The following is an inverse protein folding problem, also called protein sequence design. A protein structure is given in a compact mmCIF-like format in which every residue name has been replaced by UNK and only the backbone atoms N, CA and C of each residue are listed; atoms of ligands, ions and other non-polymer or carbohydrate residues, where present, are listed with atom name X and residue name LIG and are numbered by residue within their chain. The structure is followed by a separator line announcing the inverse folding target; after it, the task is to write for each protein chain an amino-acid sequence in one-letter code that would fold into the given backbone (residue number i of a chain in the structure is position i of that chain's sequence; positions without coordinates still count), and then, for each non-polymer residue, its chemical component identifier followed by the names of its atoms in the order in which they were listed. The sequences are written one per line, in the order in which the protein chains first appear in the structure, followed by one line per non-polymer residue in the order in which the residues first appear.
data_IF_894596153997
#
_entry.id   IF_894596153997
#
_cell.length_a   1.000
_cell.length_b   1.000
_cell.length_c   1.000
_cell.angle_alpha   90.00
_cell.angle_beta   90.00
_cell.angle_gamma   90.00
#
_symmetry.space_group_name_H-M   'P 1'
#
loop_
_entity.id
_entity.type
_entity.pdbx_description
1 polymer ?
#
# COMPACT_ATOMS: atom_id res chain seq x y z
N UNK A 1 -15.12 3.88 25.31
CA UNK A 1 -13.71 3.95 24.48
C UNK A 1 -14.17 4.85 23.66
N UNK A 2 -13.24 5.56 23.01
CA UNK A 2 -13.39 6.26 21.69
C UNK A 2 -13.18 5.61 20.68
N UNK A 3 -13.88 5.45 19.68
CA UNK A 3 -13.84 4.54 18.17
C UNK A 3 -14.35 3.18 17.96
N UNK A 4 -14.25 2.60 16.79
CA UNK A 4 -15.44 1.27 16.58
C UNK A 4 -13.90 0.05 16.82
N UNK A 5 -14.27 -0.42 17.70
CA UNK A 5 -14.06 -1.81 17.64
C UNK A 5 -14.38 -3.22 17.20
N UNK A 6 -15.13 -3.33 16.37
CA UNK A 6 -15.55 -4.27 15.72
C UNK A 6 -14.62 -5.24 14.49
N UNK A 7 -15.06 -6.21 14.13
CA UNK A 7 -14.13 -7.14 13.13
C UNK A 7 -14.22 -6.40 12.36
N UNK A 8 -14.91 -5.96 11.57
CA UNK A 8 -14.42 -4.98 10.14
C UNK A 8 -13.64 -4.39 9.91
N UNK A 9 -12.52 -3.38 10.79
CA UNK A 9 -11.80 -2.36 11.01
C UNK A 9 -10.55 -3.00 11.94
N UNK A 10 -10.58 -4.31 12.00
CA UNK A 10 -9.77 -5.25 12.96
C UNK A 10 -8.67 -5.34 11.86
N UNK A 11 -8.91 -5.63 10.76
CA UNK A 11 -7.58 -6.04 9.21
C UNK A 11 -6.87 -5.03 8.80
N UNK A 12 -7.78 -3.59 9.00
CA UNK A 12 -7.18 -2.50 8.81
C UNK A 12 -6.32 -1.83 10.33
N UNK A 13 -6.56 -2.51 11.18
CA UNK A 13 -5.50 -2.19 12.63
C UNK A 13 -4.42 -2.94 12.21
N UNK A 14 -4.58 -3.95 12.13
CA UNK A 14 -3.50 -5.45 11.82
C UNK A 14 -2.56 -4.52 10.81
N UNK A 15 -2.86 -4.25 9.07
CA UNK A 15 -2.64 -3.88 8.23
C UNK A 15 -1.11 -2.30 8.82
N UNK A 16 -1.92 -1.88 9.89
CA UNK A 16 -1.40 -0.89 10.00
C UNK A 16 -0.06 -0.70 10.58
N UNK A 17 -0.54 -1.99 11.82
CA UNK A 17 0.99 -2.74 12.76
C UNK A 17 1.58 -3.33 12.18
N UNK A 18 1.33 -4.16 11.25
CA UNK A 18 2.21 -4.45 10.66
C UNK A 18 2.81 -4.00 9.65
N UNK A 19 2.80 -2.84 8.94
CA UNK A 19 3.47 -1.74 8.19
C UNK A 19 4.27 -1.01 9.04
N UNK A 20 4.25 -0.04 9.87
CA UNK A 20 5.11 0.36 11.49
C UNK A 20 6.05 -0.50 12.00
N UNK A 21 5.71 -1.63 12.08
CA UNK A 21 6.80 -3.02 12.34
C UNK A 21 7.49 -3.19 11.36
N UNK A 22 7.21 -2.83 9.75
CA UNK A 22 7.79 -3.14 8.58
C UNK A 22 8.80 -2.04 8.41
N UNK A 23 8.46 -0.63 9.10
CA UNK A 23 9.23 0.64 8.88
C UNK A 23 10.64 0.35 10.07
N UNK A 24 10.26 -0.23 11.39
CA UNK A 24 11.16 -0.58 12.00
C UNK A 24 12.28 -1.36 11.91
N UNK A 25 11.54 -2.62 11.10
CA UNK A 25 12.86 -3.65 10.97
C UNK A 25 13.44 -3.02 9.56
N UNK A 26 13.16 -2.01 8.79
CA UNK A 26 14.01 -1.18 7.89
C UNK A 26 15.24 -0.56 8.64
N UNK A 27 14.67 0.49 9.35
CA UNK A 27 15.51 1.67 10.08
C UNK A 27 16.72 0.76 10.70
N UNK A 28 16.35 -0.41 11.44
CA UNK A 28 17.50 -1.35 11.99
C UNK A 28 17.76 -2.21 10.69
N UNK A 29 18.19 -2.04 9.63
CA UNK A 29 18.80 -2.55 8.22
C UNK A 29 18.33 -4.20 7.83
N UNK A 30 17.19 -4.52 8.65
CA UNK A 30 16.58 -5.07 7.80
C UNK A 30 15.64 -5.39 6.48
N UNK A 31 15.68 -4.68 5.54
CA UNK A 31 15.51 -3.57 4.36
C UNK A 31 14.46 -4.84 4.09
N UNK A 32 14.80 -6.13 3.53
CA UNK A 32 13.93 -7.01 3.14
C UNK A 32 12.73 -7.85 3.83
N UNK A 33 12.37 -7.62 4.83
CA UNK A 33 11.60 -7.60 5.88
C UNK A 33 10.28 -6.24 6.34
N UNK A 34 11.02 -5.34 6.21
CA UNK A 34 10.33 -4.17 5.35
C UNK A 34 9.21 -4.34 4.85
N UNK A 35 10.26 -4.65 3.39
CA UNK A 35 9.33 -4.51 2.15
C UNK A 35 8.19 -6.06 2.03
N UNK A 36 8.42 -7.07 2.95
CA UNK A 36 7.72 -7.86 3.27
C UNK A 36 6.60 -7.88 3.47
N UNK A 37 6.96 -6.92 4.74
CA UNK A 37 5.55 -6.30 5.54
C UNK A 37 5.05 -5.33 4.70
N UNK A 38 5.27 -4.37 4.11
CA UNK A 38 4.80 -3.62 2.94
C UNK A 38 3.63 -4.54 1.82
N UNK A 39 4.29 -5.71 1.75
CA UNK A 39 3.61 -6.32 0.45
C UNK A 39 2.39 -6.85 1.67
N UNK A 40 2.70 -7.34 2.94
CA UNK A 40 1.79 -8.43 3.50
C UNK A 40 0.41 -7.04 3.77
N UNK A 41 0.83 -5.69 4.31
CA UNK A 41 -0.27 -5.01 4.41
C UNK A 41 -0.99 -4.54 3.23
N UNK A 42 -0.37 -4.20 2.10
CA UNK A 42 -1.48 -4.29 0.89
C UNK A 42 -2.38 -5.48 0.88
N UNK A 43 -1.80 -6.81 1.29
CA UNK A 43 -2.86 -7.82 0.79
C UNK A 43 -3.99 -7.82 2.20
N UNK A 44 -3.53 -7.19 3.60
CA UNK A 44 -5.26 -7.07 3.97
C UNK A 44 -5.86 -5.87 4.08
N UNK A 45 -5.13 -4.56 3.09
CA UNK A 45 -5.59 -3.81 2.60
C UNK A 45 -7.19 -4.25 1.62
N UNK A 46 -6.61 -5.70 1.16
CA UNK A 46 -7.16 -5.99 -0.40
C UNK A 46 -8.50 -6.59 0.04
N UNK A 47 -8.60 -6.96 1.35
CA UNK A 47 -9.36 -8.09 2.05
C UNK A 47 -9.98 -7.28 2.85
N UNK A 48 -9.88 -6.36 3.50
CA UNK A 48 -10.58 -5.44 4.60
C UNK A 48 -12.13 -4.96 4.27
N UNK A 49 -11.84 -4.44 3.04
CA UNK A 49 -13.05 -3.93 2.13
C UNK A 49 -13.99 -4.87 2.15
N UNK A 50 -13.87 -6.48 1.61
CA UNK A 50 -14.62 -7.75 1.83
C UNK A 50 -15.26 -7.66 3.01
N UNK A 51 -14.37 -7.80 3.77
CA UNK A 51 -14.92 -7.95 5.53
C UNK A 51 -16.04 -6.80 6.02
N UNK A 52 -15.28 -6.22 5.52
CA UNK A 52 -15.95 -4.95 6.21
C UNK A 52 -17.53 -4.77 5.58
N UNK A 53 -18.05 -5.30 4.03
CA UNK A 53 -19.04 -5.69 3.41
C UNK A 53 -20.22 -6.97 3.90
N UNK A 54 -19.23 -7.79 5.13
CA UNK A 54 -20.13 -8.92 5.97
C UNK A 54 -20.90 -8.58 6.49
N UNK A 55 -21.12 -7.84 7.56
CA UNK A 55 -21.98 -7.11 8.35
C UNK A 55 -22.66 -6.01 8.02
N UNK A 56 -24.24 -6.79 7.74
CA UNK A 56 -25.00 -5.85 7.15
C UNK A 56 -25.70 -5.33 7.98
N UNK A 57 -25.55 -4.94 8.96
CA UNK A 57 -26.18 -4.10 10.06
C UNK A 57 -25.43 -2.65 10.85
N UNK A 58 -24.73 -2.52 9.44
CA UNK A 58 -23.90 -1.05 10.12
C UNK A 58 -24.28 -0.39 10.32
N UNK A 59 -24.26 0.75 11.54
CA UNK A 59 -25.14 2.09 11.60
C UNK A 59 -23.87 2.96 10.69
N UNK A 60 -24.68 4.38 10.56
CA UNK A 60 -23.88 5.68 9.36
C UNK A 60 -22.58 6.00 10.33
N UNK A 61 -22.54 5.87 12.03
CA UNK A 61 -21.08 6.24 12.51
C UNK A 61 -20.17 4.61 12.09
N UNK A 62 -20.53 3.84 12.10
CA UNK A 62 -19.69 2.81 12.07
C UNK A 62 -18.99 2.68 10.42
N UNK A 63 -20.01 3.22 9.50
CA UNK A 63 -19.49 3.30 7.67
C UNK A 63 -18.43 3.82 7.99
N UNK A 64 -18.90 5.64 8.43
CA UNK A 64 -18.16 6.33 8.05
C UNK A 64 -16.47 6.65 8.55
N UNK A 65 -17.06 5.86 10.25
CA UNK A 65 -15.74 5.82 10.78
C UNK A 65 -14.56 4.58 9.89
N UNK A 66 -15.15 3.34 9.40
CA UNK A 66 -14.36 2.70 8.62
C UNK A 66 -13.40 3.47 7.40
N UNK A 67 -14.42 4.30 7.19
CA UNK A 67 -13.79 4.87 5.66
C UNK A 67 -12.40 5.87 6.02
N UNK A 68 -13.10 6.34 6.88
CA UNK A 68 -11.76 7.04 7.55
C UNK A 68 -10.43 6.77 8.15
N UNK A 69 -10.89 5.62 8.80
CA UNK A 69 -9.16 4.79 9.57
C UNK A 69 -8.93 4.42 8.31
N UNK A 70 -9.75 3.51 7.72
CA UNK A 70 -9.31 3.05 6.42
C UNK A 70 -7.77 4.12 5.32
N UNK A 71 -8.44 5.25 4.94
CA UNK A 71 -7.63 6.33 4.60
C UNK A 71 -6.80 6.87 5.28
N UNK A 72 -6.84 6.58 6.43
CA UNK A 72 -5.53 7.21 7.53
C UNK A 72 -4.78 6.29 7.64
N UNK A 73 -5.10 4.89 7.73
CA UNK A 73 -3.84 3.49 7.67
C UNK A 73 -3.82 3.70 6.54
N UNK A 74 -3.86 3.94 5.19
CA UNK A 74 -3.68 3.77 4.37
C UNK A 74 -2.60 4.60 3.73
N UNK A 75 -2.02 6.20 4.24
CA UNK A 75 -1.74 6.98 3.85
C UNK A 75 0.08 6.65 4.28
N UNK A 76 -0.09 5.80 6.08
CA UNK A 76 0.85 5.48 6.65
C UNK A 76 1.25 4.25 5.90
N UNK A 77 0.48 3.26 5.68
CA UNK A 77 1.28 2.05 5.09
C UNK A 77 1.50 2.37 3.68
N UNK A 78 1.05 3.31 2.45
CA UNK A 78 1.76 3.06 1.01
C UNK A 78 1.76 4.27 0.95
N UNK A 79 1.45 5.22 1.44
CA UNK A 79 2.21 7.05 1.64
C UNK A 79 3.69 6.94 2.24
N UNK A 80 3.42 6.90 4.10
CA UNK A 80 5.08 6.71 4.50
C UNK A 80 5.86 6.02 4.52
N UNK A 81 5.71 4.42 4.45
CA UNK A 81 6.24 3.09 4.98
C UNK A 81 6.80 3.12 3.63
N UNK A 82 6.39 3.28 2.41
CA UNK A 82 7.26 3.10 1.20
C UNK A 82 8.58 4.31 0.70
N UNK A 83 8.64 5.44 1.31
CA UNK A 83 9.38 6.35 1.78
C UNK A 83 10.35 6.03 2.23
N UNK A 84 9.84 5.60 3.79
CA UNK A 84 11.05 5.15 4.69
C UNK A 84 11.53 4.04 3.88
N UNK A 85 11.65 3.31 3.11
CA UNK A 85 11.84 2.05 3.21
C UNK A 85 12.42 2.38 1.61
N UNK A 86 12.35 3.31 0.64
CA UNK A 86 13.81 3.54 -0.27
C UNK A 86 14.77 4.99 0.61
N UNK A 87 14.48 5.57 1.59
CA UNK A 87 15.28 6.11 1.99
C UNK A 87 15.97 4.85 2.61
N UNK A 88 15.75 4.18 3.20
CA UNK A 88 16.83 2.81 4.07
C UNK A 88 17.12 2.35 2.93
N UNK A 89 16.77 1.93 1.42
CA UNK A 89 17.65 1.56 0.48
C UNK A 89 18.91 2.41 0.15
N UNK A 90 18.68 3.91 0.76
CA UNK A 90 19.49 4.64 0.90
C UNK A 90 19.18 5.83 -0.95
N UNK A 91 18.10 5.93 -0.71
CA UNK A 91 17.46 6.82 -1.98
C UNK A 91 18.27 8.19 -1.24
N UNK A 92 18.60 9.15 -1.62
CA UNK A 92 18.94 10.37 -1.17
C UNK A 92 18.15 11.42 -1.62
N UNK A 93 17.32 11.49 -2.77
CA UNK A 93 16.11 11.91 -3.45
C UNK A 93 15.10 12.52 -2.49
N UNK A 94 15.30 13.47 -1.50
CA UNK A 94 14.31 13.32 0.10
C UNK A 94 12.97 14.66 -0.60
N UNK A 95 12.61 15.52 -1.84
CA UNK A 95 12.21 16.24 -2.68
C UNK A 95 11.52 15.59 -2.54
N UNK A 96 11.39 14.30 -3.78
CA UNK A 96 10.80 13.21 -4.52
C UNK A 96 10.10 12.26 -3.67
N UNK A 97 10.68 11.59 -2.49
CA UNK A 97 10.03 11.31 -1.35
C UNK A 97 8.73 11.81 -0.48
N UNK A 98 9.02 13.20 -0.47
CA UNK A 98 8.07 14.09 0.01
C UNK A 98 7.08 14.42 -0.98
N UNK A 99 7.57 14.94 -2.00
CA UNK A 99 6.24 14.93 -3.38
C UNK A 99 5.81 13.62 -3.26
N UNK A 100 6.02 12.31 -3.31
CA UNK A 100 5.21 11.50 -3.44
C UNK A 100 3.90 11.15 -2.41
N UNK A 101 4.92 11.32 -0.95
CA UNK A 101 3.74 11.41 0.39
C UNK A 101 2.71 12.47 0.26
N UNK A 102 3.15 13.60 -0.46
CA UNK A 102 2.17 14.69 -0.38
C UNK A 102 0.88 14.43 -1.28
N UNK A 103 1.36 13.60 -2.62
CA UNK A 103 0.78 13.35 -3.62
C UNK A 103 -0.52 11.91 -3.13
N UNK A 104 0.36 11.21 -2.48
CA UNK A 104 -0.57 10.41 -1.69
C UNK A 104 -1.65 10.79 -0.40
N UNK A 105 -1.38 11.76 0.18
CA UNK A 105 -2.33 12.52 0.59
C UNK A 105 -3.45 12.96 -0.23
N UNK A 106 -2.72 13.97 -0.79
CA UNK A 106 -3.82 14.76 -1.76
C UNK A 106 -5.31 14.01 -2.50
N UNK A 107 -4.35 12.32 -3.64
CA UNK A 107 -5.18 11.50 -3.72
C UNK A 107 -6.59 11.00 -2.93
N UNK A 108 -5.95 10.85 -1.38
CA UNK A 108 -6.78 9.96 -0.23
C UNK A 108 -8.03 10.96 -0.25
N UNK A 109 -7.34 12.32 0.05
CA UNK A 109 -8.18 13.59 0.36
C UNK A 109 -10.12 13.68 -0.88
N UNK A 110 -8.99 13.47 -1.83
CA UNK A 110 -10.13 14.02 -2.66
C UNK A 110 -10.83 12.59 -2.82
N UNK A 111 -10.18 11.53 -2.91
CA UNK A 111 -11.37 9.94 -2.92
C UNK A 111 -12.13 10.42 -1.82
N UNK A 112 -11.80 10.37 -0.47
CA UNK A 112 -12.67 10.70 -0.12
C UNK A 112 -13.97 11.61 0.08
N UNK A 113 -13.78 12.47 -0.33
CA UNK A 113 -15.11 13.61 -1.13
C UNK A 113 -15.52 12.74 -1.67
N UNK A 114 -15.35 12.48 -2.67
CA UNK A 114 -15.77 11.73 -4.17
C UNK A 114 -16.25 10.61 -3.64
N UNK A 115 -16.18 10.17 -2.36
CA UNK A 115 -16.99 8.88 -1.68
C UNK A 115 -18.05 9.75 -1.19
N UNK A 116 -17.86 10.19 -0.52
CA UNK A 116 -18.80 10.87 0.48
C UNK A 116 -20.42 11.29 -0.48
N UNK A 117 -19.78 12.62 -1.38
CA UNK A 117 -20.70 12.53 -2.21
C UNK A 117 -21.35 12.14 -3.17
N UNK A 118 -20.56 10.73 -3.64
CA UNK A 118 -21.51 9.45 -4.58
C UNK A 118 -22.57 8.95 -3.09
N UNK A 119 -22.25 8.55 -1.88
CA UNK A 119 -22.85 8.18 -1.19
C UNK A 119 -24.57 8.69 -0.75
N UNK A 120 -24.41 9.98 -1.07
CA UNK A 120 -25.40 11.03 -1.40
C UNK A 120 -26.15 10.65 -2.12
N UNK A 121 -25.35 10.60 -3.39
CA UNK A 121 -26.23 10.84 -4.38
C UNK A 121 -26.85 9.38 -4.93
N UNK A 122 -26.47 8.03 -4.65
CA UNK A 122 -26.69 7.06 -5.11
C UNK A 122 -26.04 5.75 -4.14
N UNK A 123 -26.60 4.49 -4.30
CA UNK A 123 -26.19 3.59 -3.70
C UNK A 123 -25.43 2.52 -4.73
N UNK A 124 -25.38 2.92 -5.72
CA UNK A 124 -24.73 1.96 -6.88
C UNK A 124 -22.90 1.75 -6.81
N UNK A 125 -22.88 0.62 -7.11
CA UNK A 125 -21.07 -0.08 -6.77
C UNK A 125 -20.55 1.06 -7.93
N UNK A 126 -19.09 1.65 -7.24
CA UNK A 126 -18.79 2.34 -8.62
C UNK A 126 -17.56 1.02 -9.10
N UNK A 127 -17.84 1.48 -10.42
CA UNK A 127 -17.23 0.99 -11.80
C UNK A 127 -15.84 1.47 -12.00
N UNK A 128 -15.38 2.35 -11.69
CA UNK A 128 -14.01 3.22 -12.16
C UNK A 128 -13.29 3.39 -10.95
N UNK A 129 -12.16 3.56 -11.17
CA UNK A 129 -11.47 4.29 -10.37
C UNK A 129 -10.87 5.38 -10.96
N UNK A 130 -10.29 6.95 -10.06
CA UNK A 130 -10.47 8.09 -10.93
C UNK A 130 -9.05 7.89 -10.14
N UNK A 131 -7.40 7.87 -11.36
CA UNK A 131 -6.35 8.12 -10.74
C UNK A 131 -5.80 6.65 -10.52
N UNK A 132 -4.57 6.22 -9.81
CA UNK A 132 -3.99 5.23 -9.64
C UNK A 132 -4.23 4.88 -7.70
N UNK A 133 -5.00 3.71 -7.97
CA UNK A 133 -4.72 3.54 -6.07
C UNK A 133 -3.21 3.40 -5.53
N UNK A 134 -3.60 4.58 -4.08
CA UNK A 134 -2.15 4.16 -3.18
C UNK A 134 -1.64 2.73 -3.31
N UNK A 135 -2.59 1.73 -2.71
CA UNK A 135 -1.87 0.44 -2.75
C UNK A 135 -1.04 -0.18 -3.52
N UNK A 136 -1.26 0.07 -4.58
CA UNK A 136 0.22 -0.04 -5.94
C UNK A 136 1.31 0.02 -5.75
N UNK A 137 1.66 0.70 -4.33
CA UNK A 137 2.88 0.83 -3.98
C UNK A 137 3.69 -0.63 -3.49
N UNK A 138 2.43 -0.74 -2.90
CA UNK A 138 2.44 -2.44 -2.10
C UNK A 138 2.68 -3.38 -2.76
N UNK A 139 2.90 -3.40 -4.42
CA UNK A 139 2.95 -4.33 -5.43
C UNK A 139 4.67 -3.52 -5.82
N UNK A 140 4.53 -2.27 -6.58
CA UNK A 140 5.37 -1.66 -7.49
C UNK A 140 6.92 -2.21 -6.72
N UNK A 141 6.86 -1.16 -5.31
CA UNK A 141 8.37 -1.51 -4.44
C UNK A 141 9.01 -3.02 -4.43
N UNK A 142 7.90 -4.03 -3.80
CA UNK A 142 8.57 -5.36 -4.46
C UNK A 142 9.05 -6.01 -4.87
N UNK A 143 7.99 -5.27 -6.03
CA UNK A 143 8.95 -5.80 -7.81
C UNK A 143 9.98 -5.26 -7.66
N UNK A 144 10.06 -3.84 -7.72
CA UNK A 144 11.61 -3.05 -8.18
C UNK A 144 12.59 -4.01 -6.85
N UNK A 145 12.51 -4.29 -5.80
CA UNK A 145 13.51 -4.55 -4.75
C UNK A 145 13.79 -6.39 -5.70
N UNK A 146 12.60 -7.18 -5.83
CA UNK A 146 13.60 -8.22 -6.42
C UNK A 146 13.86 -8.41 -7.81
N UNK A 147 13.89 -7.47 -8.60
CA UNK A 147 14.16 -6.75 -9.28
C UNK A 147 16.10 -6.47 -9.32
N UNK A 148 16.42 -5.91 -8.22
CA UNK A 148 17.59 -5.26 -7.63
C UNK A 148 18.87 -6.45 -8.49
N UNK A 149 18.84 -7.76 -8.29
CA UNK A 149 19.91 -7.75 -9.12
C UNK A 149 20.80 -7.63 -10.10
N UNK A 150 19.33 -7.51 -11.11
CA UNK A 150 19.24 -7.68 -12.55
C UNK A 150 19.76 -6.28 -13.06
N UNK A 151 19.17 -5.33 -11.78
CA UNK A 151 19.83 -3.74 -12.15
C UNK A 151 21.15 -2.93 -11.46
N UNK A 152 21.14 -3.97 -10.40
CA UNK A 152 22.82 -3.67 -10.47
C UNK A 152 23.07 -1.91 -10.18
N UNK A 153 23.65 -1.42 -10.72
CA UNK A 153 23.96 0.25 -10.59
C UNK A 153 22.74 0.83 -10.85
N UNK A 154 21.94 0.49 -12.06
CA UNK A 154 20.62 1.46 -11.60
C UNK A 154 19.34 1.20 -10.83
N UNK A 155 19.73 0.46 -9.89
CA UNK A 155 18.48 0.08 -8.72
C UNK A 155 18.26 1.50 -7.85
N UNK A 156 19.09 2.83 -7.95
CA UNK A 156 19.27 3.85 -7.33
C UNK A 156 18.42 4.17 -7.67
N UNK A 157 18.27 4.43 -9.41
CA UNK A 157 18.00 5.29 -10.55
C UNK A 157 16.29 4.55 -10.37
N UNK A 158 16.23 3.61 -11.08
CA UNK A 158 14.78 2.67 -10.78
C UNK A 158 13.87 3.07 -9.51
N UNK A 159 14.53 3.50 -8.22
CA UNK A 159 13.72 3.96 -6.95
C UNK A 159 12.98 5.17 -7.12
N UNK A 160 14.01 5.97 -7.53
CA UNK A 160 13.44 7.35 -7.86
C UNK A 160 12.21 7.64 -9.26
N UNK A 161 12.75 7.18 -10.45
CA UNK A 161 12.27 6.92 -11.07
C UNK A 161 10.42 6.36 -10.95
N UNK A 162 10.51 5.37 -10.47
CA UNK A 162 9.14 4.74 -10.03
C UNK A 162 8.63 5.64 -8.62
N UNK A 163 9.27 6.23 -7.87
CA UNK A 163 8.61 6.80 -6.63
C UNK A 163 8.20 8.23 -7.31
N UNK A 164 8.70 8.89 -8.51
CA UNK A 164 8.32 9.70 -8.84
C UNK A 164 7.32 10.14 -9.89
N UNK A 165 6.97 8.81 -10.57
CA UNK A 165 6.19 8.27 -11.53
C UNK A 165 4.90 8.12 -10.81
N UNK A 166 5.14 6.96 -9.75
CA UNK A 166 3.49 6.34 -9.02
C UNK A 166 2.99 8.00 -8.51
N UNK A 167 3.84 9.02 -7.32
CA UNK A 167 3.26 10.10 -7.04
C UNK A 167 2.81 11.21 -8.13
N UNK A 168 3.28 11.05 -9.09
CA UNK A 168 2.36 12.03 -10.49
C UNK A 168 1.53 11.03 -10.57
N UNK A 169 1.01 9.71 -11.29
CA UNK A 169 0.56 8.97 -11.30
C UNK A 169 -0.90 9.16 -10.11
N UNK A 170 -0.83 9.61 -8.67
CA UNK A 170 -1.75 9.82 -7.75
C UNK A 170 -2.10 10.65 -8.06
N UNK A 171 -1.77 11.86 -8.64
CA UNK A 171 -2.18 13.16 -8.82
C UNK A 171 -3.04 13.27 -10.30
N UNK A 172 -2.78 12.17 -10.98
CA UNK A 172 -3.53 12.53 -12.60
C UNK A 172 -5.01 11.36 -12.17
N UNK A 173 -5.52 12.81 -12.95
CA UNK A 173 -6.85 12.35 -13.37
C UNK A 173 -6.85 11.83 -14.57
N UNK A 174 -7.24 9.99 -13.90
CA UNK A 174 -7.08 9.27 -15.49
C UNK A 174 -8.51 8.31 -15.11
N UNK A 175 -9.02 7.62 -15.69
CA UNK A 175 -10.18 6.30 -15.41
C UNK A 175 -9.28 5.31 -15.35
N UNK A 176 -9.62 3.94 -14.06
CA UNK A 176 -9.39 2.59 -13.99
C UNK A 176 -10.32 2.00 -14.24
N UNK A 177 -10.49 1.02 -15.20
CA UNK A 177 -11.41 0.36 -14.34
C UNK A 177 -11.44 -0.68 -13.66
N UNK A 178 -12.25 -1.29 -12.71
CA UNK A 178 -12.00 -1.65 -11.48
C UNK A 178 -11.67 -2.86 -11.86
N UNK A 179 -10.39 -3.65 -11.24
CA UNK A 179 -9.65 -5.05 -11.52
C UNK A 179 -11.21 -6.10 -11.48
N UNK A 180 -11.10 -6.90 -12.26
CA UNK A 180 -11.81 -8.35 -12.04
C UNK A 180 -10.98 -9.24 -11.38
N UNK A 181 -12.34 -9.86 -11.11
CA UNK A 181 -11.87 -11.11 -9.20
C UNK A 181 -10.35 -11.81 -10.11
N UNK A 182 -10.47 -11.75 -11.14
CA UNK A 182 -9.38 -12.90 -12.06
C UNK A 182 -7.81 -11.96 -11.88
N UNK A 183 -8.09 -10.73 -12.15
CA UNK A 183 -7.00 -9.71 -12.15
C UNK A 183 -6.48 -9.75 -10.98
N UNK A 184 -7.64 -9.63 -9.87
CA UNK A 184 -7.09 -9.49 -8.39
C UNK A 184 -5.88 -10.72 -7.67
N UNK A 185 -6.33 -11.90 -8.43
CA UNK A 185 -6.06 -13.21 -7.99
C UNK A 185 -4.53 -13.14 -8.91
N UNK A 186 -4.80 -12.62 -9.72
CA UNK A 186 -3.28 -12.93 -10.37
C UNK A 186 -2.20 -10.96 -9.84
N UNK A 187 -2.87 -10.21 -8.86
CA UNK A 187 -1.90 -9.51 -8.14
C UNK A 187 -1.45 -10.17 -7.18
N UNK A 188 -2.35 -11.32 -6.62
CA UNK A 188 -1.94 -11.72 -4.86
C UNK A 188 -0.97 -12.95 -5.75
N UNK A 189 -0.99 -13.35 -6.73
CA UNK A 189 -0.39 -14.36 -6.95
C UNK A 189 1.32 -13.99 -7.39
N UNK A 190 1.17 -12.61 -7.94
CA UNK A 190 2.62 -11.86 -8.33
C UNK A 190 3.43 -11.74 -6.67
N UNK A 191 2.35 -11.32 -5.99
CA UNK A 191 2.98 -10.32 -4.70
C UNK A 191 3.63 -11.33 -3.90
N UNK A 192 2.20 -12.39 -3.78
CA UNK A 192 3.15 -13.81 -3.24
C UNK A 192 4.51 -13.83 -4.08
N UNK A 193 4.79 -14.43 -5.18
CA UNK A 193 6.29 -14.40 -5.38
C UNK A 193 7.20 -14.08 -5.48
N UNK A 194 6.78 -12.38 -5.60
CA UNK A 194 8.02 -11.47 -4.96
C UNK A 194 8.53 -11.60 -3.43
N UNK A 195 7.53 -11.91 -2.59
CA UNK A 195 7.61 -12.28 -1.02
C UNK A 195 8.08 -13.70 -0.67
N UNK A 196 8.23 -14.33 -1.84
CA UNK A 196 8.69 -15.94 -1.47
C UNK A 196 10.24 -15.63 -2.27
N UNK A 197 10.15 -14.96 -3.50
CA UNK A 197 11.89 -14.54 -4.31
C UNK A 197 12.90 -13.90 -2.71
N UNK A 198 11.91 -12.78 -2.05
CA UNK A 198 12.80 -12.21 -1.03
C UNK A 198 12.97 -13.07 0.17
N UNK A 199 12.56 -13.93 0.61
CA UNK A 199 12.35 -14.88 1.42
C UNK A 199 13.59 -16.18 1.52
N UNK A 200 13.46 -16.26 0.31
CA UNK A 200 14.40 -17.41 -0.26
C UNK A 200 15.95 -16.71 -0.86
N UNK A 201 16.21 -15.42 -0.40
CA UNK A 201 17.37 -14.49 -0.94
C UNK A 201 17.92 -14.33 0.28
N UNK A 202 16.88 -13.95 1.42
CA UNK A 202 17.28 -13.68 2.55
C UNK A 202 17.73 -15.15 3.63
N UNK A 203 17.01 -15.99 3.29
CA UNK A 203 17.59 -17.28 3.41
C UNK A 203 18.95 -17.87 2.90
N UNK A 204 18.91 -17.99 1.54
CA UNK A 204 20.06 -18.11 1.43
C UNK A 204 21.66 -17.36 1.27
N UNK A 205 21.37 -15.73 1.91
CA UNK A 205 22.31 -15.18 2.32
C UNK A 205 22.92 -15.47 3.70
N UNK A 206 22.28 -15.97 4.72
CA UNK A 206 21.64 -16.42 6.27
C UNK A 206 22.86 -17.73 5.47
N UNK A 207 22.17 -18.54 5.37
CA UNK A 207 23.42 -19.57 5.09
C UNK A 207 24.89 -19.54 4.62
N UNK A 208 25.25 -18.28 3.58
CA UNK A 208 26.23 -18.54 3.03
C UNK A 208 26.89 -17.76 4.20
N UNK A 209 26.36 -16.88 5.12
CA UNK A 209 27.59 -16.53 6.06
C UNK A 209 27.61 -17.25 7.36
N UNK A 210 27.20 -18.76 7.35
CA UNK A 210 27.61 -19.34 8.07
C UNK A 210 28.47 -20.61 7.75
#
# INVERSE_FOLDING_TARGET
MLGVYDYTVVLTYVSLMVSIGGMMFAVNGHLHLGVMCLAISGLCDMFDGKIARTKKNRTEVEKRFGIQIDSLSDIVCFGVAPAVLCYCFGMRGVAILMFYVLAGLIRLAWFNVMEEQRQEETTEKRECYQGLPITSMAIALPLVVVLKPFLGCEFMLALHVVMLVVGILFITNFKLKKPKNVTMGAIVAVVAMAVIAILVRHYMRYMSMM
#
